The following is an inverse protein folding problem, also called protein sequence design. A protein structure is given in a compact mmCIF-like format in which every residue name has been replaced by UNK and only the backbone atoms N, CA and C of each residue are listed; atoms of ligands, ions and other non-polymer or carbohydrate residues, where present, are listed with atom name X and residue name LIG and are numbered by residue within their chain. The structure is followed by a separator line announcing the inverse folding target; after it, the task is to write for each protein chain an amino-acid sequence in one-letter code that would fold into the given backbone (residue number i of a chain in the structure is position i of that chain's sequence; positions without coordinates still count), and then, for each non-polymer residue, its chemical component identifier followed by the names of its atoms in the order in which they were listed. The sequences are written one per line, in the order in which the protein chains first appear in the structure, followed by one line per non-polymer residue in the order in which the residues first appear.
data_IF_131757236474
#
_entry.id   IF_131757236474
#
_cell.length_a   1.000
_cell.length_b   1.000
_cell.length_c   1.000
_cell.angle_alpha   90.00
_cell.angle_beta   90.00
_cell.angle_gamma   90.00
#
_symmetry.space_group_name_H-M   'P 1'
#
loop_
_entity.id
_entity.type
_entity.pdbx_description
1 polymer ?
#
# COMPACT_ATOMS: atom_id res chain seq x y z
N UNK A 1 -15.53 0.51 -11.43
CA UNK A 1 -15.58 1.11 -12.74
C UNK A 1 -16.11 2.50 -12.06
N UNK A 2 -16.92 3.24 -13.05
CA UNK A 2 -17.79 4.51 -13.10
C UNK A 2 -18.80 3.85 -13.72
N UNK A 3 -20.44 4.10 -13.02
CA UNK A 3 -21.49 3.98 -13.46
C UNK A 3 -22.21 2.51 -12.81
N UNK A 4 -23.06 2.11 -13.59
CA UNK A 4 -24.05 1.39 -12.82
C UNK A 4 -23.87 -0.09 -12.02
N UNK A 5 -24.33 -0.22 -11.31
CA UNK A 5 -24.09 -1.02 -10.09
C UNK A 5 -24.46 -2.66 -10.73
N UNK A 6 -23.42 -3.66 -10.35
CA UNK A 6 -24.02 -4.88 -11.12
C UNK A 6 -24.68 -5.34 -10.38
N UNK A 7 -26.09 -6.18 -10.25
CA UNK A 7 -26.75 -6.86 -8.98
C UNK A 7 -26.21 -8.19 -8.66
N UNK A 8 -25.97 -8.96 -9.58
CA UNK A 8 -25.13 -10.23 -9.31
C UNK A 8 -23.83 -10.16 -8.86
N UNK A 9 -23.25 -8.55 -8.83
CA UNK A 9 -21.91 -8.76 -8.00
C UNK A 9 -22.36 -8.93 -6.29
N UNK A 10 -23.40 -7.89 -6.30
CA UNK A 10 -23.97 -7.32 -4.92
C UNK A 10 -24.55 -8.90 -4.79
N UNK A 11 -25.62 -9.24 -5.39
CA UNK A 11 -25.68 -11.06 -4.80
C UNK A 11 -24.78 -11.91 -4.18
N UNK A 12 -23.44 -11.81 -5.25
CA UNK A 12 -22.73 -13.21 -4.76
C UNK A 12 -22.15 -13.00 -3.40
N UNK A 13 -21.76 -11.15 -3.30
CA UNK A 13 -20.69 -11.14 -2.06
C UNK A 13 -22.00 -10.96 -0.84
N UNK A 14 -23.35 -10.71 -0.76
CA UNK A 14 -24.05 -10.59 0.02
C UNK A 14 -24.19 -12.30 0.77
N UNK A 15 -24.26 -13.29 -0.59
CA UNK A 15 -24.49 -14.95 -0.70
C UNK A 15 -23.10 -15.24 0.45
N UNK A 16 -21.96 -14.57 0.25
CA UNK A 16 -21.09 -15.16 0.78
C UNK A 16 -20.98 -14.83 1.84
N UNK A 17 -21.48 -12.96 2.41
CA UNK A 17 -21.42 -12.91 3.94
C UNK A 17 -22.13 -13.52 4.52
N UNK A 18 -23.18 -13.95 3.91
CA UNK A 18 -24.54 -14.37 5.01
C UNK A 18 -24.20 -15.83 5.17
N UNK A 19 -23.52 -16.77 4.49
CA UNK A 19 -23.04 -18.27 4.40
C UNK A 19 -21.22 -18.09 5.55
N UNK A 20 -20.60 -16.69 5.92
CA UNK A 20 -19.55 -16.69 6.67
C UNK A 20 -20.41 -16.70 7.67
N UNK A 21 -21.15 -16.06 8.04
CA UNK A 21 -22.14 -15.15 9.23
C UNK A 21 -22.96 -16.69 9.70
N UNK A 22 -23.35 -17.14 8.72
CA UNK A 22 -24.26 -18.42 9.52
C UNK A 22 -23.82 -19.41 9.89
N UNK A 23 -22.29 -19.90 9.51
CA UNK A 23 -21.14 -20.55 10.23
C UNK A 23 -20.44 -19.69 11.17
N UNK A 24 -20.82 -18.96 12.11
CA UNK A 24 -20.09 -18.40 13.43
C UNK A 24 -18.67 -17.89 12.81
N UNK A 25 -18.76 -17.51 11.53
CA UNK A 25 -17.13 -16.61 11.19
C UNK A 25 -17.66 -15.33 11.41
N UNK A 26 -16.25 -14.32 11.66
CA UNK A 26 -16.51 -13.02 11.05
C UNK A 26 -15.72 -12.55 10.06
N UNK A 27 -16.21 -11.89 9.22
CA UNK A 27 -16.57 -11.58 8.14
C UNK A 27 -14.84 -10.44 7.88
N UNK A 28 -13.60 -10.56 7.50
CA UNK A 28 -12.56 -9.38 7.27
C UNK A 28 -12.56 -8.99 5.71
N UNK A 29 -12.77 -7.63 5.32
CA UNK A 29 -13.54 -7.65 4.16
C UNK A 29 -12.27 -6.68 3.81
N UNK A 30 -11.57 -7.04 2.83
CA UNK A 30 -10.61 -6.01 1.90
C UNK A 30 -10.99 -5.30 0.92
N UNK A 31 -11.47 -3.85 0.46
CA UNK A 31 -11.84 -3.96 -0.96
C UNK A 31 -11.26 -3.86 -1.62
N UNK A 32 -9.78 -3.55 -1.59
CA UNK A 32 -9.02 -3.54 -2.84
C UNK A 32 -7.56 -4.26 -2.71
N UNK A 33 -7.59 -5.46 -3.85
CA UNK A 33 -6.78 -6.66 -3.70
C UNK A 33 -5.86 -6.42 -5.01
N UNK A 34 -5.37 -5.37 -5.56
CA UNK A 34 -4.53 -4.97 -6.89
C UNK A 34 -6.14 -5.64 -8.10
N UNK A 35 -6.80 -5.48 -7.84
CA UNK A 35 -8.37 -5.71 -8.90
C UNK A 35 -8.57 -4.55 -9.50
N UNK A 36 -7.82 -3.72 -9.64
CA UNK A 36 -8.30 -2.24 -10.25
C UNK A 36 -9.26 -2.47 -11.88
N UNK A 37 -10.19 -1.68 -11.81
CA UNK A 37 -11.17 -1.62 -12.97
C UNK A 37 -10.59 -1.18 -14.37
N UNK A 38 -10.00 -1.90 -14.85
CA UNK A 38 -9.63 -1.21 -16.75
C UNK A 38 -9.77 -0.35 -17.42
N UNK A 39 -10.95 0.03 -17.23
CA UNK A 39 -11.63 1.25 -17.58
C UNK A 39 -11.20 2.47 -16.98
N UNK A 40 -10.61 2.50 -16.01
CA UNK A 40 -10.80 3.79 -15.17
C UNK A 40 -8.87 3.97 -15.64
N UNK A 41 -8.18 2.80 -15.45
CA UNK A 41 -6.65 2.48 -15.93
C UNK A 41 -6.41 3.49 -17.39
N UNK A 42 -7.78 2.74 -18.13
CA UNK A 42 -7.37 3.51 -19.68
C UNK A 42 -7.96 5.02 -20.05
N UNK A 43 -8.78 5.09 -18.70
CA UNK A 43 -9.42 6.58 -19.11
C UNK A 43 -8.86 7.68 -17.95
N UNK A 44 -7.83 7.44 -16.87
CA UNK A 44 -6.79 8.31 -16.81
C UNK A 44 -5.43 7.63 -16.17
N UNK A 45 -4.92 6.61 -16.47
CA UNK A 45 -4.02 5.91 -16.09
C UNK A 45 -4.42 5.20 -14.58
N UNK A 46 -5.15 4.90 -13.88
CA UNK A 46 -5.58 4.65 -12.60
C UNK A 46 -4.92 5.42 -11.62
N UNK A 47 -4.09 4.98 -10.47
CA UNK A 47 -3.49 5.46 -9.55
C UNK A 47 -2.22 6.28 -9.68
N UNK A 48 -1.77 6.95 -11.14
CA UNK A 48 -0.97 7.90 -11.35
C UNK A 48 -1.57 9.14 -11.57
N UNK A 49 -2.80 9.13 -11.14
CA UNK A 49 -4.01 10.47 -11.24
C UNK A 49 -4.89 10.58 -9.40
N UNK A 50 -4.84 11.94 -9.65
CA UNK A 50 -5.63 12.14 -8.05
C UNK A 50 -7.18 12.02 -8.20
N UNK A 51 -7.54 11.68 -9.49
CA UNK A 51 -8.86 11.04 -10.01
C UNK A 51 -9.32 10.14 -8.86
N UNK A 52 -8.32 9.61 -8.93
CA UNK A 52 -8.33 7.91 -8.43
C UNK A 52 -8.96 7.53 -6.73
N UNK A 53 -8.53 9.09 -6.22
CA UNK A 53 -9.20 9.28 -5.02
C UNK A 53 -10.55 9.25 -4.19
N UNK A 54 -11.23 9.88 -5.56
CA UNK A 54 -12.79 10.45 -5.58
C UNK A 54 -13.10 8.79 -6.19
N UNK A 55 -12.75 8.36 -7.08
CA UNK A 55 -13.81 7.10 -7.34
C UNK A 55 -13.24 5.83 -6.78
N UNK A 56 -12.17 5.44 -5.12
CA UNK A 56 -12.31 4.80 -4.64
C UNK A 56 -12.77 4.85 -3.39
N UNK A 57 -12.76 6.37 -3.13
CA UNK A 57 -13.99 6.97 -2.09
C UNK A 57 -15.46 6.58 -2.10
N UNK A 58 -16.02 6.47 -3.40
CA UNK A 58 -17.34 6.54 -3.92
C UNK A 58 -17.72 4.62 -4.14
N UNK A 59 -16.24 4.35 -4.17
CA UNK A 59 -16.32 2.54 -4.32
C UNK A 59 -16.50 2.36 -3.01
N UNK A 60 -15.86 2.77 -2.14
CA UNK A 60 -15.60 2.54 -0.78
C UNK A 60 -17.68 2.90 0.11
N UNK A 61 -17.76 3.95 -0.33
CA UNK A 61 -18.91 4.35 0.12
C UNK A 61 -19.49 3.58 -0.21
N UNK A 62 -19.95 2.86 -1.40
CA UNK A 62 -21.01 1.56 -2.01
C UNK A 62 -20.85 0.97 -1.09
N UNK A 63 -19.92 0.46 -0.85
CA UNK A 63 -19.55 -1.19 -0.13
C UNK A 63 -20.15 -0.87 1.58
N UNK A 64 -19.55 -0.19 2.22
CA UNK A 64 -20.11 0.13 3.35
C UNK A 64 -21.60 0.46 3.79
N UNK A 65 -22.38 1.27 2.56
CA UNK A 65 -23.46 1.04 2.53
C UNK A 65 -24.50 -0.13 2.35
N UNK A 66 -23.61 -1.06 1.16
CA UNK A 66 -24.58 -2.16 1.06
C UNK A 66 -23.78 -3.34 2.11
N UNK A 67 -22.79 -3.49 2.38
CA UNK A 67 -22.75 -4.71 3.23
C UNK A 67 -22.01 -4.44 4.71
N UNK A 68 -22.18 -2.69 5.14
CA UNK A 68 -21.47 -2.58 6.59
C UNK A 68 -22.57 -2.81 7.69
N UNK A 69 -24.19 -3.70 7.36
CA UNK A 69 -24.61 -3.68 8.14
C UNK A 69 -24.29 -5.07 8.39
N UNK A 70 -23.37 -5.82 8.16
CA UNK A 70 -23.21 -7.25 8.45
C UNK A 70 -21.30 -7.22 8.67
N UNK A 71 -20.87 -6.30 7.71
CA UNK A 71 -19.39 -6.63 7.94
C UNK A 71 -18.90 -5.56 8.74
N UNK A 72 -18.29 -5.72 9.84
CA UNK A 72 -17.09 -5.37 11.01
C UNK A 72 -15.78 -4.55 11.15
N UNK A 73 -15.33 -5.56 10.05
CA UNK A 73 -13.68 -5.08 9.66
C UNK A 73 -13.35 -5.00 8.35
N UNK A 74 -12.91 -3.78 7.94
CA UNK A 74 -13.04 -3.39 6.83
C UNK A 74 -11.62 -2.87 6.40
N UNK A 75 -10.74 -3.46 5.50
CA UNK A 75 -9.22 -3.40 5.20
C UNK A 75 -9.77 -2.40 3.82
N UNK A 76 -9.13 -1.58 3.80
CA UNK A 76 -9.33 -0.59 2.56
C UNK A 76 -7.97 -0.82 1.41
N UNK A 77 -6.90 -1.18 1.32
CA UNK A 77 -5.83 -1.91 0.66
C UNK A 77 -5.42 -2.86 1.34
N UNK A 78 -4.80 -4.19 0.74
CA UNK A 78 -3.96 -4.74 0.55
C UNK A 78 -2.44 -4.59 -0.22
N UNK A 79 -1.50 -4.54 0.46
CA UNK A 79 -0.42 -4.33 0.08
C UNK A 79 -0.12 -3.33 -0.94
N UNK A 80 -0.10 -2.24 -0.90
CA UNK A 80 -0.11 -1.02 -1.17
C UNK A 80 1.49 -1.23 -1.96
N UNK A 81 2.62 -1.71 -1.19
CA UNK A 81 3.95 -1.40 -1.52
C UNK A 81 4.17 -2.65 -2.38
N UNK A 82 3.88 -3.54 -2.77
CA UNK A 82 3.83 -4.69 -3.54
C UNK A 82 2.70 -4.32 -4.91
N UNK A 83 1.94 -3.31 -4.52
CA UNK A 83 1.19 -3.04 -5.75
C UNK A 83 1.73 -1.81 -6.53
N UNK A 84 2.46 -1.15 -6.11
CA UNK A 84 3.08 0.03 -6.30
C UNK A 84 4.47 -0.05 -6.78
N UNK A 85 5.28 -1.14 -6.51
CA UNK A 85 6.75 -1.63 -6.58
C UNK A 85 6.07 -2.53 -8.18
N UNK A 86 5.39 -3.48 -7.96
CA UNK A 86 5.16 -4.50 -9.12
C UNK A 86 4.90 -4.20 -10.35
N UNK A 87 3.29 -3.20 -10.28
CA UNK A 87 2.41 -2.75 -11.17
C UNK A 87 3.38 -1.21 -12.11
N UNK A 88 4.14 -0.70 -11.23
CA UNK A 88 4.41 -0.17 -11.79
C UNK A 88 5.90 0.67 -11.81
N UNK A 89 6.67 -0.29 -11.57
CA UNK A 89 8.12 -0.32 -11.10
C UNK A 89 8.55 -1.88 -12.50
N UNK A 90 7.89 -3.04 -12.49
CA UNK A 90 8.14 -4.02 -13.02
C UNK A 90 7.00 -4.15 -13.50
N UNK A 91 6.90 -5.35 -14.62
CA UNK A 91 6.03 -6.04 -15.21
C UNK A 91 5.53 -7.59 -14.89
N UNK A 92 5.97 -7.69 -13.47
CA UNK A 92 4.79 -8.93 -12.74
C UNK A 92 3.98 -8.54 -12.44
N UNK A 93 2.47 -7.40 -12.06
CA UNK A 93 1.86 -7.68 -12.01
C UNK A 93 1.30 -6.65 -12.58
N UNK A 94 -0.13 -6.30 -13.13
CA UNK A 94 -0.86 -5.55 -13.59
C UNK A 94 -0.41 -3.99 -13.19
N UNK A 95 -1.08 -2.80 -13.40
CA UNK A 95 -0.88 -2.95 -14.89
C UNK A 95 0.35 -3.29 -16.05
N UNK A 96 1.66 -3.47 -15.64
CA UNK A 96 2.79 -3.89 -16.20
C UNK A 96 3.51 -2.88 -16.73
N UNK A 97 3.18 -1.76 -16.49
CA UNK A 97 4.14 -0.62 -16.94
C UNK A 97 5.16 -0.33 -16.97
N UNK A 98 5.98 -0.43 -17.97
CA UNK A 98 7.67 -0.40 -17.69
C UNK A 98 7.62 1.32 -18.70
N UNK A 99 8.68 1.90 -18.07
CA UNK A 99 8.81 2.79 -18.65
C UNK A 99 9.62 2.84 -20.29
N UNK A 100 9.05 2.94 -21.66
CA UNK A 100 9.59 2.43 -22.56
C UNK A 100 11.29 3.06 -23.00
N UNK A 101 11.65 3.51 -22.02
CA UNK A 101 12.81 4.05 -21.72
C UNK A 101 13.88 2.65 -21.54
N UNK A 102 13.09 1.80 -20.89
CA UNK A 102 13.96 0.57 -19.97
C UNK A 102 13.92 -0.72 -21.36
N UNK A 103 14.64 -0.22 -22.60
CA UNK A 103 15.29 -1.33 -23.36
C UNK A 103 16.30 -2.22 -22.56
N UNK A 104 16.03 -3.45 -22.40
CA UNK A 104 17.55 -4.13 -22.18
C UNK A 104 18.64 -4.18 -21.05
N UNK A 105 18.21 -2.75 -20.15
CA UNK A 105 19.23 -2.22 -19.12
C UNK A 105 18.80 -3.32 -17.88
N UNK A 106 19.86 -3.66 -17.13
CA UNK A 106 19.93 -4.71 -16.07
C UNK A 106 18.91 -3.87 -14.96
N UNK A 107 18.39 -2.70 -14.61
CA UNK A 107 18.50 -2.06 -13.65
C UNK A 107 16.68 -1.76 -13.74
N UNK A 108 16.18 -1.91 -13.30
CA UNK A 108 14.50 -2.12 -13.48
C UNK A 108 14.05 -0.22 -13.51
N UNK A 109 12.62 0.23 -13.77
CA UNK A 109 12.57 1.17 -14.37
C UNK A 109 12.77 2.74 -13.17
N UNK A 110 12.31 4.13 -13.38
CA UNK A 110 12.54 4.65 -12.59
C UNK A 110 11.30 4.10 -11.12
N UNK A 111 11.85 4.86 -10.01
CA UNK A 111 10.95 4.67 -9.07
C UNK A 111 10.30 5.97 -9.32
N UNK A 112 10.15 7.13 -9.76
CA UNK A 112 8.75 7.79 -9.64
C UNK A 112 7.77 7.95 -10.27
N UNK A 113 7.27 7.17 -10.43
CA UNK A 113 5.30 6.59 -11.29
C UNK A 113 5.17 5.74 -9.85
N UNK A 114 6.16 5.07 -9.35
CA UNK A 114 5.54 4.08 -7.87
C UNK A 114 5.29 5.25 -6.32
N UNK A 115 6.26 6.44 -6.69
CA UNK A 115 5.80 6.96 -5.69
C UNK A 115 5.22 7.82 -5.48
N UNK A 116 4.34 8.25 -6.79
CA UNK A 116 2.65 9.23 -7.13
C UNK A 116 1.98 8.05 -7.18
N UNK A 117 2.22 7.05 -7.07
CA UNK A 117 1.41 5.29 -7.20
C UNK A 117 1.08 5.49 -5.74
N UNK A 118 2.16 5.43 -4.74
CA UNK A 118 2.09 5.10 -3.77
C UNK A 118 1.10 6.16 -2.85
N UNK A 119 1.60 7.57 -3.20
CA UNK A 119 1.03 8.61 -2.32
C UNK A 119 -0.43 8.83 -2.77
N UNK A 120 -0.95 8.27 -3.84
CA UNK A 120 -2.45 8.55 -4.18
C UNK A 120 -3.26 7.22 -3.71
N UNK A 121 -2.57 5.99 -3.23
CA UNK A 121 -2.87 4.75 -2.52
C UNK A 121 -3.02 5.53 -1.08
N UNK A 122 -1.91 6.25 -0.46
CA UNK A 122 -2.57 6.57 0.73
C UNK A 122 -3.55 7.38 0.95
N UNK A 123 -3.73 8.33 0.10
CA UNK A 123 -5.05 9.55 -0.43
C UNK A 123 -6.05 9.11 -0.26
N UNK A 124 -6.44 7.89 -1.29
CA UNK A 124 -7.33 6.90 -1.43
C UNK A 124 -7.87 6.03 -0.06
N UNK A 125 -6.89 5.49 0.42
CA UNK A 125 -6.99 5.12 2.03
C UNK A 125 -7.41 6.11 2.97
N UNK A 126 -6.61 7.00 3.22
CA UNK A 126 -7.70 8.02 3.79
C UNK A 126 -8.76 8.38 3.74
N UNK A 127 -9.35 9.21 1.94
CA UNK A 127 -10.35 8.84 1.79
C UNK A 127 -11.52 8.54 2.46
N UNK A 128 -11.43 6.93 2.04
CA UNK A 128 -12.06 6.21 2.51
C UNK A 128 -12.30 5.98 3.72
N UNK A 129 -11.30 5.78 4.84
CA UNK A 129 -11.30 5.80 6.13
C UNK A 129 -11.85 6.63 6.56
N UNK A 130 -11.68 8.02 6.57
CA UNK A 130 -12.43 9.75 6.90
C UNK A 130 -14.06 9.52 6.57
N UNK A 131 -14.11 9.00 5.51
CA UNK A 131 -15.86 8.64 5.12
C UNK A 131 -16.33 7.73 6.00
N UNK A 132 -15.48 6.40 6.47
CA UNK A 132 -16.58 5.39 6.92
C UNK A 132 -15.97 5.66 8.70
N UNK A 133 -15.63 6.54 8.88
CA UNK A 133 -15.03 7.40 10.02
C UNK A 133 -16.36 8.46 10.56
N UNK A 134 -16.59 9.03 10.00
CA UNK A 134 -17.42 10.11 9.89
C UNK A 134 -19.08 9.79 9.36
N UNK A 135 -19.49 9.16 8.85
CA UNK A 135 -20.71 8.84 8.28
C UNK A 135 -21.20 7.12 8.38
N UNK A 136 -20.34 6.09 8.60
CA UNK A 136 -20.68 4.68 8.90
C UNK A 136 -20.64 4.36 10.82
N UNK A 137 -18.98 4.47 11.03
CA UNK A 137 -18.55 3.94 12.45
C UNK A 137 -19.39 3.71 13.04
N UNK A 138 -20.27 5.16 13.41
CA UNK A 138 -21.26 5.54 14.74
C UNK A 138 -22.29 4.39 14.89
N UNK A 139 -22.47 3.83 13.37
CA UNK A 139 -24.21 3.48 13.78
C UNK A 139 -23.97 1.97 13.26
N UNK A 140 -22.50 1.82 12.02
CA UNK A 140 -22.96 0.20 11.91
C UNK A 140 -21.21 -0.45 13.30
N UNK A 141 -20.81 0.04 13.81
CA UNK A 141 -19.71 -0.05 15.17
C UNK A 141 -18.60 -1.12 14.24
N UNK A 142 -18.14 -1.45 13.21
CA UNK A 142 -17.18 -1.93 12.83
C UNK A 142 -16.03 -0.98 12.99
N UNK A 143 -14.50 -1.76 12.15
CA UNK A 143 -13.25 -0.85 12.42
C UNK A 143 -12.75 -1.02 10.80
N UNK A 144 -11.92 -0.01 10.39
CA UNK A 144 -11.25 0.45 9.77
C UNK A 144 -9.84 0.18 9.52
N UNK A 145 -8.95 -0.41 8.41
CA UNK A 145 -7.67 -0.52 8.81
C UNK A 145 -7.26 -0.61 7.34
N UNK A 146 -5.88 -0.48 7.64
CA UNK A 146 -4.90 -1.24 6.12
C UNK A 146 -4.00 -2.32 6.43
N UNK A 147 -3.65 -3.01 5.42
CA UNK A 147 -2.72 -4.03 5.71
C UNK A 147 -1.67 -4.08 4.72
N UNK A 148 -0.64 -4.05 5.00
CA UNK A 148 0.79 -3.70 4.67
C UNK A 148 1.86 -4.93 4.96
N UNK A 149 2.30 -5.27 3.86
CA UNK A 149 3.58 -6.08 3.67
C UNK A 149 4.67 -5.78 4.55
N UNK A 150 5.68 -7.09 5.44
CA UNK A 150 6.80 -6.16 5.15
C UNK A 150 7.64 -7.60 5.45
N UNK A 151 9.39 -7.59 5.19
CA UNK A 151 9.92 -8.92 5.97
C UNK A 151 10.32 -7.85 6.94
N UNK A 152 11.15 -9.13 7.62
CA UNK A 152 12.17 -8.41 8.97
C UNK A 152 13.41 -8.64 8.28
N UNK A 153 13.99 -7.41 8.76
CA UNK A 153 15.39 -7.14 8.52
C UNK A 153 16.20 -7.30 9.44
N UNK A 154 17.20 -8.08 9.46
CA UNK A 154 18.18 -8.65 10.45
C UNK A 154 19.56 -7.65 10.09
N UNK A 155 20.37 -6.75 10.82
CA UNK A 155 21.58 -6.20 11.13
C UNK A 155 22.61 -7.46 10.41
N UNK A 156 23.47 -7.55 9.76
CA UNK A 156 24.12 -8.28 8.65
C UNK A 156 25.07 -9.20 10.31
N UNK A 157 26.06 -7.86 10.22
CA UNK A 157 26.67 -8.50 11.67
C UNK A 157 26.08 -7.26 12.83
N UNK A 158 27.16 -7.23 13.83
CA UNK A 158 27.01 -5.89 14.96
C UNK A 158 27.72 -4.63 14.77
N UNK A 159 27.55 -4.99 13.58
CA UNK A 159 28.37 -3.58 13.41
C UNK A 159 26.79 -2.01 13.26
N UNK A 160 27.21 -0.85 13.57
CA UNK A 160 26.78 0.00 13.86
C UNK A 160 25.90 0.78 12.57
N UNK A 161 26.49 0.47 11.46
CA UNK A 161 26.41 0.48 9.82
C UNK A 161 25.19 -0.47 9.39
N UNK A 162 24.97 -1.70 9.64
CA UNK A 162 24.07 -2.45 9.61
C UNK A 162 23.46 -2.78 10.22
N UNK A 163 23.53 -2.25 11.48
CA UNK A 163 21.68 -1.57 12.48
C UNK A 163 21.15 -0.67 11.71
N UNK A 164 21.91 0.74 10.95
CA UNK A 164 21.59 1.99 10.26
C UNK A 164 20.49 0.93 8.80
N UNK A 165 21.47 0.14 8.02
CA UNK A 165 20.80 -0.59 6.94
C UNK A 165 19.39 -1.14 6.99
N UNK A 166 19.51 -2.07 8.12
CA UNK A 166 17.86 -2.52 8.88
C UNK A 166 16.88 -1.86 9.24
N UNK A 167 17.69 -0.51 9.98
CA UNK A 167 16.44 0.57 10.18
C UNK A 167 15.98 0.92 8.77
N UNK A 168 16.98 1.28 7.79
CA UNK A 168 16.10 1.71 6.11
C UNK A 168 15.51 0.76 5.59
N UNK A 169 15.66 -0.32 5.63
CA UNK A 169 15.39 -1.23 4.90
C UNK A 169 14.17 -1.65 5.25
N UNK A 170 13.64 -1.39 6.75
CA UNK A 170 12.31 -1.49 7.29
C UNK A 170 11.07 -0.59 7.37
N UNK A 171 12.01 0.80 6.96
CA UNK A 171 11.63 2.30 6.70
C UNK A 171 10.98 2.00 5.32
N UNK A 172 11.65 1.75 4.35
CA UNK A 172 11.42 2.20 3.18
C UNK A 172 10.10 0.65 2.71
N UNK A 173 10.22 -0.36 2.99
CA UNK A 173 8.94 -2.02 3.21
C UNK A 173 7.74 -1.44 3.59
N UNK A 174 8.14 -0.90 5.24
CA UNK A 174 7.38 -1.06 6.15
C UNK A 174 6.63 0.52 6.30
N UNK A 175 7.58 1.31 6.85
CA UNK A 175 7.61 2.68 7.25
C UNK A 175 6.66 3.43 5.96
N UNK A 176 7.35 3.31 4.54
CA UNK A 176 6.29 3.63 3.58
C UNK A 176 5.18 4.33 3.84
N UNK A 177 4.38 2.77 4.10
CA UNK A 177 2.70 3.24 4.21
C UNK A 177 2.50 3.20 5.79
N UNK A 178 3.48 2.85 6.53
CA UNK A 178 2.98 2.72 7.87
C UNK A 178 2.87 3.92 8.52
N UNK A 179 4.40 4.93 8.20
CA UNK A 179 4.47 6.28 9.31
C UNK A 179 3.61 7.29 8.87
N UNK A 180 3.09 7.48 7.45
CA UNK A 180 2.13 8.39 7.04
C UNK A 180 0.44 8.10 8.27
N UNK A 181 0.26 6.83 8.18
CA UNK A 181 -1.20 6.53 8.75
C UNK A 181 -0.93 6.75 10.42
N UNK A 182 0.41 6.44 11.19
CA UNK A 182 0.21 6.39 12.27
C UNK A 182 1.00 7.92 13.26
N UNK A 183 2.22 8.19 12.10
CA UNK A 183 3.07 9.61 13.04
C UNK A 183 1.94 10.91 12.67
N UNK A 184 2.88 11.04 10.90
CA UNK A 184 2.37 12.52 9.89
C UNK A 184 2.75 12.11 8.58
N UNK A 185 3.92 12.22 8.50
CA UNK A 185 4.01 12.08 7.44
C UNK A 185 5.39 10.34 6.65
N UNK A 186 6.18 10.43 5.41
CA UNK A 186 7.11 9.29 4.81
C UNK A 186 7.84 9.19 6.28
N UNK A 187 8.71 8.03 6.26
CA UNK A 187 10.16 7.96 7.13
C UNK A 187 11.55 8.89 6.93
N UNK A 188 11.87 9.33 7.96
CA UNK A 188 12.78 10.56 7.56
C UNK A 188 13.82 10.03 6.91
N UNK A 189 14.51 8.61 6.60
CA UNK A 189 15.71 8.26 5.45
C UNK A 189 15.05 8.22 4.58
N UNK A 190 13.97 7.71 4.04
CA UNK A 190 13.20 8.42 2.91
C UNK A 190 13.03 9.48 2.60
N UNK A 191 12.27 10.65 3.08
CA UNK A 191 12.37 11.71 2.73
C UNK A 191 14.07 12.59 2.20
N UNK A 192 15.23 12.27 3.21
CA UNK A 192 16.08 12.28 3.22
C UNK A 192 16.63 11.67 1.62
N UNK A 193 16.82 10.53 1.73
CA UNK A 193 17.45 9.74 0.48
C UNK A 193 16.74 9.66 -0.93
N UNK A 194 15.17 10.11 -0.96
CA UNK A 194 14.15 9.87 -2.42
C UNK A 194 14.55 11.67 -2.57
N UNK A 195 14.32 11.97 -1.75
CA UNK A 195 14.45 13.71 -1.86
C UNK A 195 13.62 14.13 -2.81
N UNK A 196 13.16 15.07 -3.85
CA UNK A 196 12.47 15.92 -4.14
C UNK A 196 11.62 15.31 -5.02
N UNK A 197 11.63 14.09 -5.19
CA UNK A 197 10.94 12.86 -6.12
C UNK A 197 9.81 12.41 -5.13
N UNK A 198 9.87 12.44 -4.24
CA UNK A 198 8.89 11.83 -2.94
C UNK A 198 7.91 13.13 -3.36
N UNK A 199 6.68 12.66 -3.16
CA UNK A 199 5.63 13.63 -2.57
C UNK A 199 5.32 14.18 -1.53
N UNK A 200 4.88 15.12 -1.50
CA UNK A 200 4.92 15.81 0.07
C UNK A 200 3.30 15.72 0.46
N UNK A 201 3.16 15.53 1.87
CA UNK A 201 1.26 15.68 2.23
C UNK A 201 1.31 17.27 2.21
N UNK A 202 -0.08 17.96 2.24
CA UNK A 202 -0.18 18.94 3.09
C UNK A 202 -0.45 18.81 4.24
N UNK A 203 -0.26 19.79 5.18
CA UNK A 203 -0.99 19.69 6.66
C UNK A 203 -2.13 18.87 6.77
N UNK A 204 -3.39 19.16 5.99
CA UNK A 204 -4.43 18.67 6.30
C UNK A 204 -4.80 17.27 5.45
N UNK A 205 -3.95 16.72 4.91
CA UNK A 205 -3.89 15.66 4.44
C UNK A 205 -2.88 14.43 5.31
N UNK A 206 -2.26 15.28 6.14
CA UNK A 206 -0.93 14.20 6.94
C UNK A 206 -1.82 14.18 8.12
N UNK A 207 -2.96 14.81 8.95
CA UNK A 207 -3.43 15.01 10.18
C UNK A 207 -4.70 13.84 9.67
N UNK A 208 -5.18 14.05 8.91
CA UNK A 208 -6.66 13.05 8.02
C UNK A 208 -5.72 11.98 8.22
N UNK A 209 -4.27 11.35 7.47
CA UNK A 209 -3.81 10.02 7.28
C UNK A 209 -3.57 9.67 9.34
N UNK A 210 -3.10 10.02 9.67
CA UNK A 210 -2.60 10.03 10.80
C UNK A 210 -3.60 9.24 11.57
N UNK A 211 -5.47 9.36 11.56
CA UNK A 211 -6.18 9.25 12.28
C UNK A 211 -6.81 8.20 11.53
N UNK A 212 -6.62 7.83 9.88
CA UNK A 212 -7.33 6.89 9.63
C UNK A 212 -7.51 5.47 9.33
N UNK A 213 -6.93 4.98 10.74
CA UNK A 213 -6.87 3.42 10.83
C UNK A 213 -7.21 3.58 12.33
N UNK A 214 -8.10 2.40 12.66
CA UNK A 214 -8.61 1.44 14.04
C UNK A 214 -7.50 0.64 13.85
N UNK A 215 -6.95 -0.47 13.60
CA UNK A 215 -6.31 -1.56 13.21
C UNK A 215 -5.06 -1.40 12.17
N UNK A 216 -3.85 -2.21 11.78
CA UNK A 216 -2.98 -2.25 11.18
C UNK A 216 -3.19 -4.34 10.69
N UNK A 217 -3.24 -4.23 9.73
CA UNK A 217 -2.78 -5.19 9.33
C UNK A 217 -1.44 -5.46 9.06
N UNK A 218 -0.52 -6.82 8.99
CA UNK A 218 0.96 -7.28 8.70
C UNK A 218 0.64 -8.55 8.13
N UNK A 219 1.04 -8.24 6.61
CA UNK A 219 1.34 -9.84 5.80
C UNK A 219 3.16 -10.04 6.29
N UNK A 220 3.27 -10.41 6.65
CA UNK A 220 4.59 -11.45 7.02
C UNK A 220 4.62 -12.73 6.65
N UNK A 221 5.85 -12.85 5.82
CA UNK A 221 6.72 -13.91 4.69
C UNK A 221 7.87 -14.59 5.76
N UNK A 222 8.89 -13.69 5.47
CA UNK A 222 10.50 -13.76 5.36
C UNK A 222 11.19 -13.31 6.09
N UNK A 223 12.75 -13.31 6.41
CA UNK A 223 13.72 -11.96 6.95
C UNK A 223 14.61 -12.17 5.77
N UNK A 224 15.60 -10.87 5.61
CA UNK A 224 16.69 -10.84 5.24
C UNK A 224 17.58 -9.96 6.05
N UNK A 225 18.62 -10.22 5.60
CA UNK A 225 20.07 -9.69 6.18
C UNK A 225 20.52 -8.84 5.33
N UNK A 226 20.65 -7.55 6.08
CA UNK A 226 20.73 -6.23 5.52
C UNK A 226 22.18 -5.68 6.06
N UNK A 227 22.83 -4.68 5.19
CA UNK A 227 24.39 -4.63 5.39
C UNK A 227 24.49 -2.81 4.15
N UNK A 228 24.91 -2.38 4.54
CA UNK A 228 25.15 -0.74 3.62
C UNK A 228 25.52 -1.24 2.40
N UNK A 229 24.72 -0.28 1.45
CA UNK A 229 25.36 -0.42 -0.21
C UNK A 229 25.70 1.14 -0.42
N UNK A 230 26.88 1.25 -1.07
CA UNK A 230 26.76 2.34 -1.75
C UNK A 230 25.84 2.95 -2.48
N UNK A 231 26.07 4.92 -1.99
CA UNK A 231 24.83 5.76 -3.16
C UNK A 231 25.00 5.51 -4.54
N UNK A 232 24.25 5.12 -5.39
CA UNK A 232 24.24 5.54 -7.12
C UNK A 232 23.57 6.68 -7.41
N UNK A 233 24.35 7.82 -8.28
CA UNK A 233 24.11 9.12 -8.34
C UNK A 233 23.26 8.76 -9.41
N UNK A 234 23.07 7.84 -10.83
CA UNK A 234 21.95 7.68 -12.12
C UNK A 234 21.47 6.47 -11.41
N UNK A 235 19.98 6.61 -12.69
CA UNK A 235 18.78 5.16 -12.00
C UNK A 235 18.39 5.26 -11.13
N UNK A 236 18.47 5.93 -9.84
CA UNK A 236 17.64 6.09 -8.77
C UNK A 236 16.47 4.70 -8.88
N UNK A 237 16.39 3.77 -7.73
CA UNK A 237 14.91 2.81 -7.94
C UNK A 237 14.69 2.50 -6.50
N UNK A 238 13.88 2.13 -6.08
CA UNK A 238 13.72 1.73 -4.83
C UNK A 238 14.86 1.19 -3.70
N UNK A 239 15.49 0.38 -4.36
CA UNK A 239 16.46 -0.65 -4.03
C UNK A 239 17.80 0.06 -3.72
N UNK A 240 18.10 1.25 -4.51
CA UNK A 240 19.19 1.80 -4.87
C UNK A 240 19.03 2.95 -3.67
N UNK A 241 18.07 3.60 -3.88
CA UNK A 241 17.89 4.55 -2.32
C UNK A 241 17.71 4.27 -1.33
N UNK A 242 17.17 3.30 -0.85
CA UNK A 242 17.48 2.33 0.72
C UNK A 242 18.95 2.63 1.02
N UNK A 243 19.56 2.82 -0.08
CA UNK A 243 21.35 2.50 0.08
C UNK A 243 21.41 0.97 1.39
N UNK A 244 20.67 0.01 0.76
CA UNK A 244 20.93 -1.39 1.31
C UNK A 244 21.31 -2.40 0.87
N UNK A 245 22.08 -3.43 1.22
CA UNK A 245 22.04 -4.58 0.31
C UNK A 245 21.12 -5.98 1.32
N UNK A 246 20.36 -6.21 0.78
CA UNK A 246 19.64 -7.55 0.87
C UNK A 246 20.21 -8.38 0.57
N UNK A 247 20.61 -9.91 1.52
CA UNK A 247 20.71 -11.59 1.30
C UNK A 247 20.32 -12.14 2.15
N UNK A 248 19.49 -13.04 1.55
CA UNK A 248 19.23 -14.24 1.99
C UNK A 248 20.28 -15.16 2.34
N UNK A 249 20.43 -15.61 3.51
CA UNK A 249 20.75 -16.98 3.77
C UNK A 249 19.38 -17.70 4.35
N UNK A 250 19.35 -18.84 3.33
CA UNK A 250 18.09 -19.96 4.09
C UNK A 250 18.98 -19.66 6.00
N UNK A 251 17.47 -19.84 6.38
CA UNK A 251 17.31 -19.82 7.79
C UNK A 251 17.48 -21.35 8.28
N UNK A 252 18.10 -22.14 7.83
CA UNK A 252 18.04 -23.83 7.94
C UNK A 252 19.95 -24.16 7.41
N UNK A 253 20.96 -23.39 8.79
CA UNK A 253 21.99 -23.98 8.52
C UNK A 253 21.95 -23.68 10.25
N UNK A 254 21.83 -24.43 11.22
CA UNK A 254 22.21 -24.61 12.94
C UNK A 254 21.61 -25.81 12.65
#
# INVERSE_FOLDING_TARGET
GKGAINPMGVKFYNNLINEVISNGLIPFVTLFHWDFPQDLEDEYGGFRSPKVVVDFRDYADFCFNTFGDRVKHWVTLNEPLSFSLNGYNGDSFAPGRRSKYAGNCSFGPPLAPSLIVGHYLLLAHEAAATLYKTKYQAHQKGQIGITNPTHYFLPKSKSVADYKAANRALDFFFGWYNHPVIYDDYPESMRSLVGARLPKFTKDESERLKRSIDFLGVNYYTAYYAEPAKPVSANKTFYTDMQVALTSKYICQN
#
